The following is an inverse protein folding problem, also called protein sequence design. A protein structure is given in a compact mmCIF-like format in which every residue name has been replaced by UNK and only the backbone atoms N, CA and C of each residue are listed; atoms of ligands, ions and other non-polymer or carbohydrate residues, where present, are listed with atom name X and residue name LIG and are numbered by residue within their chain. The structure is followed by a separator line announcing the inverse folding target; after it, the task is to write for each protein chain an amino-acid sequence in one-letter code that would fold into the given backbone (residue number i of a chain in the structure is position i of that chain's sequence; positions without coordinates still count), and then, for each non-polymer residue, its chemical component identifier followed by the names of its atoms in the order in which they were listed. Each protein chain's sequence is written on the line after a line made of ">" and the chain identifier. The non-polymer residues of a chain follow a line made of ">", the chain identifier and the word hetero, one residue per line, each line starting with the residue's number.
data_IF_971494718063
#
_entry.id   IF_971494718063
#
_cell.length_a   1.000
_cell.length_b   1.000
_cell.length_c   1.000
_cell.angle_alpha   90.00
_cell.angle_beta   90.00
_cell.angle_gamma   90.00
#
_symmetry.space_group_name_H-M   'P 1'
#
loop_
_entity.id
_entity.type
_entity.pdbx_description
1 polymer ?
#
# COMPACT_ATOMS: atom_id res chain seq x y z
N UNK A 1 10.23 11.12 5.13
CA UNK A 1 8.71 11.62 5.71
C UNK A 1 7.99 12.17 4.65
N UNK A 2 8.18 13.51 3.86
CA UNK A 2 7.94 14.54 3.37
C UNK A 2 7.18 13.71 2.06
N UNK A 3 8.04 13.26 1.49
CA UNK A 3 7.52 12.06 0.12
C UNK A 3 6.62 11.53 0.57
N UNK A 4 6.71 10.24 1.31
CA UNK A 4 5.77 9.77 2.12
C UNK A 4 4.39 10.21 2.41
N UNK A 5 3.97 11.56 2.75
CA UNK A 5 3.38 11.84 2.82
C UNK A 5 2.52 12.82 1.83
N UNK A 6 2.94 13.22 1.07
CA UNK A 6 2.60 13.45 -0.22
C UNK A 6 2.43 12.20 -0.88
N UNK A 7 2.83 11.22 -1.02
CA UNK A 7 2.38 10.04 -1.80
C UNK A 7 1.46 9.38 -0.97
N UNK A 8 1.16 9.17 0.64
CA UNK A 8 -0.31 8.56 0.90
C UNK A 8 -1.43 10.19 0.55
N UNK A 9 -1.10 11.30 0.79
CA UNK A 9 -2.42 12.38 0.68
C UNK A 9 -3.00 12.04 -0.66
N UNK A 10 -2.05 11.94 -2.07
CA UNK A 10 -2.70 11.13 -3.32
C UNK A 10 -3.41 9.99 -3.42
N UNK A 11 -3.18 9.29 -2.23
CA UNK A 11 -3.98 8.03 -1.96
C UNK A 11 -5.28 8.16 -1.38
N UNK A 12 -5.12 8.92 0.25
CA UNK A 12 -6.26 9.18 0.63
C UNK A 12 -7.26 10.39 0.18
N UNK A 13 -6.94 11.05 -1.08
CA UNK A 13 -7.85 11.46 -1.96
C UNK A 13 -8.92 10.45 -2.31
N UNK A 14 -8.31 9.64 -2.84
CA UNK A 14 -9.25 8.59 -3.28
C UNK A 14 -10.17 7.81 -2.60
N UNK A 15 -10.38 7.59 -1.80
CA UNK A 15 -10.82 6.89 -0.83
C UNK A 15 -12.39 7.98 -0.47
N UNK A 16 -12.19 8.93 -0.93
CA UNK A 16 -13.43 9.86 -0.64
C UNK A 16 -13.98 10.92 -1.58
N UNK A 17 -13.69 10.09 -3.06
CA UNK A 17 -13.98 10.93 -4.75
C UNK A 17 -14.67 9.55 -5.47
N UNK A 18 -16.36 9.83 -5.46
CA UNK A 18 -16.93 8.90 -6.26
C UNK A 18 -17.19 9.90 -7.75
N UNK A 19 -16.00 10.25 -8.15
CA UNK A 19 -16.00 10.61 -9.61
C UNK A 19 -15.66 9.42 -10.55
N UNK A 20 -16.35 9.29 -11.37
CA UNK A 20 -16.43 7.99 -12.26
C UNK A 20 -15.44 8.41 -13.27
N UNK A 21 -14.10 7.70 -12.26
CA UNK A 21 -12.76 7.68 -12.99
C UNK A 21 -12.73 6.24 -13.83
N UNK A 22 -12.45 5.93 -15.35
CA UNK A 22 -12.03 4.67 -15.08
C UNK A 22 -11.12 3.69 -14.95
N UNK A 23 -11.94 3.28 -13.12
CA UNK A 23 -10.82 1.91 -12.36
C UNK A 23 -10.95 0.89 -13.08
N UNK A 24 -9.87 0.74 -13.41
CA UNK A 24 -9.59 -0.62 -14.35
C UNK A 24 -8.80 -2.02 -13.03
N UNK A 25 -9.47 -3.15 -12.92
CA UNK A 25 -9.43 -4.09 -12.67
C UNK A 25 -8.06 -4.78 -13.00
N UNK A 26 -6.77 -5.16 -12.12
CA UNK A 26 -6.30 -6.24 -12.52
C UNK A 26 -6.46 -6.75 -11.34
N UNK A 27 -6.44 -8.28 -11.52
CA UNK A 27 -7.09 -8.82 -10.79
C UNK A 27 -7.49 -8.72 -9.48
N UNK A 28 -6.75 -8.65 -8.28
CA UNK A 28 -7.27 -8.44 -6.59
C UNK A 28 -7.30 -6.60 -6.79
N UNK A 29 -6.40 -6.02 -7.79
CA UNK A 29 -5.91 -4.63 -7.40
C UNK A 29 -6.65 -3.64 -8.49
N UNK A 30 -7.87 -2.79 -7.84
CA UNK A 30 -8.11 -1.78 -8.53
C UNK A 30 -6.66 -0.57 -8.98
N UNK A 31 -6.81 -0.07 -10.04
CA UNK A 31 -5.53 0.41 -10.57
C UNK A 31 -6.59 2.32 -11.15
N UNK A 32 -6.55 3.16 -10.34
CA UNK A 32 -6.36 4.26 -10.48
C UNK A 32 -5.05 5.01 -11.16
N UNK A 33 -5.28 5.36 -12.38
CA UNK A 33 -4.62 6.04 -13.67
C UNK A 33 -4.99 7.64 -14.06
N UNK A 34 -4.83 8.42 -12.61
CA UNK A 34 -5.39 9.57 -12.91
C UNK A 34 -3.63 10.86 -12.25
N UNK A 35 -3.81 11.79 -11.95
CA UNK A 35 -2.81 12.20 -11.83
C UNK A 35 -1.46 11.74 -11.16
N UNK A 36 -2.02 10.65 -9.79
CA UNK A 36 -1.36 10.15 -8.35
C UNK A 36 -1.38 8.98 -8.82
N UNK A 37 -1.80 8.40 -9.51
CA UNK A 37 -1.08 7.04 -9.97
C UNK A 37 -1.22 5.66 -8.78
N UNK A 38 -2.09 5.06 -8.57
CA UNK A 38 -2.14 4.17 -7.74
C UNK A 38 -3.16 3.00 -7.63
N UNK A 39 -2.12 1.95 -7.39
CA UNK A 39 -3.27 0.71 -7.00
C UNK A 39 -3.56 0.14 -5.28
N UNK A 40 -4.25 -0.10 -5.38
CA UNK A 40 -5.47 -0.43 -4.63
C UNK A 40 -5.90 -1.96 -3.96
N UNK A 41 -6.16 -2.61 -2.63
CA UNK A 41 -6.92 -3.35 -2.71
C UNK A 41 -7.90 -3.06 -1.15
N UNK A 42 -9.24 -3.38 -1.05
CA UNK A 42 -9.86 -3.07 -0.33
C UNK A 42 -10.94 -4.45 0.08
N UNK A 43 -11.29 -4.86 1.50
CA UNK A 43 -12.36 -5.93 1.56
C UNK A 43 -12.66 -5.61 2.72
N UNK A 44 -13.84 -5.66 3.38
CA UNK A 44 -14.44 -6.25 4.44
C UNK A 44 -14.00 -7.34 5.03
N UNK A 45 -13.51 -6.82 7.04
CA UNK A 45 -13.12 -8.04 8.00
C UNK A 45 -14.49 -8.79 8.52
N UNK A 46 -14.56 -9.64 8.61
CA UNK A 46 -15.71 -10.31 9.96
C UNK A 46 -16.47 -9.32 10.16
N UNK A 47 -15.45 -8.22 11.13
CA UNK A 47 -16.09 -7.27 12.13
C UNK A 47 -16.81 -6.18 10.85
N UNK A 48 -16.97 -6.28 10.07
CA UNK A 48 -17.38 -5.27 8.91
C UNK A 48 -16.54 -4.11 8.80
N UNK A 49 -15.49 -4.05 9.19
CA UNK A 49 -14.62 -3.11 9.06
C UNK A 49 -13.99 -3.07 7.99
N UNK A 50 -13.47 -2.22 7.44
CA UNK A 50 -12.55 -2.43 5.93
C UNK A 50 -11.09 -2.17 5.93
N UNK A 51 -10.80 -3.03 5.63
CA UNK A 51 -8.82 -3.07 5.70
C UNK A 51 -8.72 -2.62 3.96
N UNK A 52 -7.24 -2.62 3.98
CA UNK A 52 -7.02 -2.27 3.02
C UNK A 52 -5.07 -1.97 2.45
N UNK A 53 -5.05 -2.03 1.18
CA UNK A 53 -3.88 -2.42 1.04
C UNK A 53 -3.45 -1.08 -0.17
N UNK A 54 -2.53 -0.40 -0.38
CA UNK A 54 -2.42 0.74 -1.50
C UNK A 54 -0.61 0.93 -1.77
N UNK A 55 -0.37 0.92 -3.27
CA UNK A 55 1.02 0.80 -3.67
C UNK A 55 1.20 1.76 -4.44
N UNK A 56 1.62 3.09 -4.32
CA UNK A 56 2.07 4.35 -5.17
C UNK A 56 3.41 4.68 -5.38
N UNK A 57 4.02 5.21 -6.43
CA UNK A 57 5.45 5.77 -6.50
C UNK A 57 5.44 7.33 -6.08
N UNK A 58 6.50 7.49 -5.17
CA UNK A 58 6.69 8.70 -4.95
C UNK A 58 6.66 9.34 -6.33
N UNK A 59 6.63 11.13 -6.13
CA UNK A 59 6.59 11.89 -7.71
C UNK A 59 7.59 11.78 -8.53
N UNK A 60 8.73 11.29 -7.82
CA UNK A 60 10.38 11.58 -8.75
C UNK A 60 10.23 9.45 -8.88
N UNK A 61 9.32 8.59 -8.51
CA UNK A 61 9.90 7.38 -8.72
C UNK A 61 10.65 6.85 -8.12
N UNK A 62 11.65 7.14 -7.10
CA UNK A 62 12.61 7.01 -6.38
C UNK A 62 11.94 5.88 -5.75
N UNK A 63 11.21 5.79 -4.79
CA UNK A 63 10.46 4.92 -3.50
C UNK A 63 9.16 4.46 -4.13
N UNK A 64 8.58 3.60 -3.96
CA UNK A 64 7.15 3.05 -3.43
C UNK A 64 7.05 3.37 -2.08
N UNK A 65 5.78 3.67 -2.24
CA UNK A 65 4.80 3.92 -1.03
C UNK A 65 4.01 2.85 -0.79
N UNK A 66 3.97 1.80 0.63
CA UNK A 66 3.47 0.82 0.51
C UNK A 66 2.69 1.57 1.60
N UNK A 67 0.84 1.73 1.67
CA UNK A 67 0.02 2.29 2.73
C UNK A 67 -0.92 0.87 2.99
N UNK A 68 -0.84 0.96 4.52
CA UNK A 68 -1.99 -0.66 4.98
C UNK A 68 -3.27 0.71 5.54
N UNK A 69 -4.65 0.24 5.49
CA UNK A 69 -5.13 0.55 6.27
C UNK A 69 -6.43 -0.33 6.93
N UNK A 70 -7.12 0.38 7.83
CA UNK A 70 -8.43 -0.84 8.87
C UNK A 70 -9.30 0.50 8.99
N UNK A 71 -10.44 1.02 9.37
CA UNK A 71 -11.12 1.48 9.68
C UNK A 71 -11.32 1.23 11.60
N UNK A 72 -11.49 -0.16 11.94
CA UNK A 72 -11.01 0.24 13.41
C UNK A 72 -9.23 -0.06 13.78
N UNK A 73 -8.65 0.74 13.23
CA UNK A 73 -7.18 0.64 13.67
C UNK A 73 -7.55 2.40 14.90
N UNK A 74 -6.66 2.30 15.76
CA UNK A 74 -6.74 3.29 16.76
C UNK A 74 -5.73 3.57 16.69
N UNK A 75 -4.26 4.03 15.68
CA UNK A 75 -3.11 4.95 15.65
C UNK A 75 -3.35 5.69 16.03
N UNK A 76 -1.95 6.62 16.57
CA UNK A 76 -1.54 7.89 17.09
C UNK A 76 -0.89 8.25 15.63
N UNK A 77 -1.50 9.43 15.44
CA UNK A 77 -1.09 10.17 14.26
C UNK A 77 0.74 10.72 14.09
N UNK A 78 1.66 10.66 12.88
CA UNK A 78 2.83 10.77 13.05
C UNK A 78 3.66 9.82 13.66
N UNK A 79 3.24 8.86 14.67
CA UNK A 79 3.81 7.68 15.63
C UNK A 79 4.94 6.96 14.31
N UNK A 80 6.25 6.65 14.86
CA UNK A 80 6.64 6.09 14.01
C UNK A 80 6.46 4.58 14.65
N UNK A 81 6.16 3.45 13.90
CA UNK A 81 6.16 2.13 13.47
C UNK A 81 7.36 1.19 12.89
N UNK A 82 7.39 0.05 13.65
CA UNK A 82 8.11 -1.38 12.80
C UNK A 82 6.88 -1.87 12.50
N UNK A 83 7.63 -2.51 11.60
CA UNK A 83 6.60 -3.33 10.64
C UNK A 83 7.19 -3.93 9.50
N UNK A 84 6.51 -5.65 10.17
CA UNK A 84 7.54 -7.04 9.44
C UNK A 84 6.04 -7.36 8.42
N UNK A 85 7.38 -7.26 7.12
CA UNK A 85 6.74 -7.84 5.90
C UNK A 85 7.42 -8.85 5.56
N UNK A 86 6.34 -9.88 5.20
CA UNK A 86 7.20 -11.25 4.63
C UNK A 86 6.08 -11.45 3.18
N UNK A 87 6.69 -12.07 2.89
CA UNK A 87 6.00 -12.44 1.16
C UNK A 87 6.71 -13.95 0.92
N UNK A 88 4.93 -14.99 0.90
CA UNK A 88 5.12 -16.03 0.87
C UNK A 88 6.09 -16.83 1.65
N UNK A 89 6.70 -16.54 2.82
CA UNK A 89 7.77 -16.64 4.16
C UNK A 89 8.85 -16.74 3.60
N UNK A 90 9.35 -16.60 1.87
CA UNK A 90 9.98 -16.77 1.50
C UNK A 90 11.09 -15.49 1.54
N UNK A 91 10.64 -14.21 1.49
CA UNK A 91 11.28 -13.14 1.79
C UNK A 91 10.64 -12.40 3.24
N UNK A 92 11.63 -11.87 3.77
CA UNK A 92 10.75 -11.07 5.12
C UNK A 92 11.78 -9.82 5.26
N UNK A 93 11.40 -8.84 5.59
CA UNK A 93 12.26 -7.69 6.04
C UNK A 93 11.39 -6.94 7.11
N UNK A 94 11.93 -6.42 8.27
CA UNK A 94 11.10 -5.05 9.02
C UNK A 94 11.84 -3.89 8.85
N UNK A 95 10.85 -3.34 8.32
CA UNK A 95 10.85 -1.78 7.89
C UNK A 95 10.17 -0.80 9.02
N UNK A 96 10.80 0.40 8.90
CA UNK A 96 10.72 1.63 9.12
C UNK A 96 9.26 1.92 8.42
N UNK A 97 8.02 2.11 9.20
CA UNK A 97 6.83 3.15 9.12
C UNK A 97 6.62 4.47 9.82
N UNK A 98 5.22 4.86 9.46
CA UNK A 98 4.63 6.00 10.25
C UNK A 98 3.18 5.77 9.94
N UNK A 99 2.34 5.72 11.19
CA UNK A 99 0.72 6.03 11.26
C UNK A 99 0.50 7.34 10.88
N UNK A 100 -0.05 7.50 9.33
CA UNK A 100 -0.35 8.68 8.82
C UNK A 100 -1.19 9.42 9.23
N UNK A 101 -2.64 8.29 9.79
CA UNK A 101 -3.78 8.71 10.64
C UNK A 101 -3.93 7.99 11.74
N UNK A 102 -5.14 8.32 12.35
CA UNK A 102 -5.34 7.02 13.07
C UNK A 102 -5.88 5.70 12.36
N UNK A 103 -6.37 5.25 11.37
CA UNK A 103 -6.30 4.94 10.52
C UNK A 103 -5.55 3.79 9.49
N UNK A 104 -4.48 4.37 9.14
CA UNK A 104 -3.66 4.78 8.22
C UNK A 104 -1.75 4.28 8.65
N UNK A 105 -0.99 3.31 8.00
CA UNK A 105 0.40 4.00 8.51
C UNK A 105 1.07 3.48 6.91
N UNK A 106 2.05 4.16 7.03
CA UNK A 106 2.99 3.98 5.14
C UNK A 106 4.21 3.49 5.76
N UNK A 107 4.71 2.77 4.58
CA UNK A 107 6.27 2.62 4.71
C UNK A 107 6.80 2.89 3.17
N UNK A 108 7.78 3.62 3.13
CA UNK A 108 8.81 3.69 2.24
C UNK A 108 9.41 2.79 1.76
N UNK A 109 9.66 1.70 0.29
CA UNK A 109 10.13 0.71 0.13
C UNK A 109 11.15 1.43 -1.33
N UNK A 110 12.11 1.63 -1.18
CA UNK A 110 13.19 1.80 -1.91
C UNK A 110 12.93 1.25 -3.77
N UNK A 111 12.59 1.88 -4.73
CA UNK A 111 12.34 0.98 -5.94
C UNK A 111 13.25 0.00 -7.03
N UNK A 112 14.51 -0.38 -5.64
CA UNK A 112 15.46 -0.76 -6.33
C UNK A 112 15.49 -2.19 -5.19
N UNK A 113 14.58 -1.90 -4.20
CA UNK A 113 14.52 -3.34 -3.28
C UNK A 113 14.54 -4.84 -3.97
N UNK A 114 15.08 -5.46 -3.16
CA UNK A 114 14.40 -6.86 -3.19
C UNK A 114 12.68 -7.45 -3.06
N UNK A 115 12.16 -6.36 -2.07
CA UNK A 115 10.99 -6.11 -1.64
C UNK A 115 10.13 -6.33 -2.64
N UNK A 116 10.21 -5.16 -3.71
CA UNK A 116 9.40 -5.31 -5.03
C UNK A 116 9.50 -6.24 -5.76
N UNK A 117 10.55 -6.72 -6.44
CA UNK A 117 10.78 -8.40 -6.65
C UNK A 117 9.64 -9.28 -6.03
N UNK A 118 9.97 -9.15 -4.74
CA UNK A 118 9.15 -10.26 -3.93
C UNK A 118 7.90 -10.32 -4.41
N UNK A 119 7.10 -8.62 -4.13
CA UNK A 119 5.73 -8.46 -4.13
C UNK A 119 4.86 -8.92 -5.82
N UNK A 120 5.94 -8.55 -6.78
CA UNK A 120 5.87 -8.83 -8.05
C UNK A 120 5.60 -10.66 -8.70
N UNK A 121 6.37 -11.22 -7.44
CA UNK A 121 6.58 -12.43 -7.52
C UNK A 121 5.70 -13.75 -6.66
N UNK A 122 5.49 -13.00 -5.73
CA UNK A 122 4.49 -13.27 -4.81
C UNK A 122 3.05 -13.85 -5.10
N UNK A 123 2.51 -14.26 -3.78
CA UNK A 123 1.00 -14.71 -3.69
C UNK A 123 0.48 -13.87 -2.45
N UNK A 124 1.11 -14.37 -1.41
CA UNK A 124 1.09 -13.57 -0.16
C UNK A 124 1.60 -12.58 0.23
N UNK A 125 1.73 -11.50 0.83
CA UNK A 125 2.43 -10.45 1.88
C UNK A 125 1.47 -10.91 2.88
N UNK A 126 2.16 -11.49 3.98
CA UNK A 126 2.23 -10.98 5.42
C UNK A 126 2.81 -9.74 6.13
N UNK A 127 1.63 -8.94 6.95
CA UNK A 127 2.15 -7.93 7.22
C UNK A 127 1.99 -7.89 8.99
N UNK A 128 2.69 -7.57 9.99
CA UNK A 128 2.66 -7.36 10.76
C UNK A 128 3.17 -6.03 11.52
N UNK A 129 2.19 -5.14 12.70
CA UNK A 129 3.06 -3.90 13.09
C UNK A 129 3.32 -4.07 14.72
N UNK A 130 4.68 -4.57 14.41
CA UNK A 130 5.32 -4.95 15.57
C UNK A 130 5.03 -4.24 17.12
N UNK A 131 4.51 -5.05 17.99
CA UNK A 131 4.41 -4.47 19.71
C UNK A 131 3.09 -3.97 19.70
N UNK A 132 2.18 -4.01 18.22
CA UNK A 132 0.70 -3.41 18.61
C UNK A 132 -0.10 -4.26 18.66
N UNK A 133 -0.01 -6.23 18.54
CA UNK A 133 -0.71 -6.96 18.96
C UNK A 133 -1.11 -7.45 17.16
N UNK A 134 -2.12 -8.62 17.53
CA UNK A 134 -2.67 -9.09 16.07
C UNK A 134 -3.88 -8.56 15.43
N UNK A 135 -4.59 -7.31 16.23
CA UNK A 135 -5.42 -6.61 15.71
C UNK A 135 -4.95 -5.95 14.35
N UNK A 136 -3.47 -5.78 14.63
CA UNK A 136 -2.51 -4.65 13.50
C UNK A 136 -1.78 -5.82 12.26
N UNK A 137 -1.84 -7.16 12.31
CA UNK A 137 -1.63 -7.63 11.15
C UNK A 137 -2.76 -8.63 10.23
N UNK A 138 -2.25 -8.55 8.47
CA UNK A 138 -2.71 -8.64 7.88
C UNK A 138 -2.09 -9.66 6.82
N UNK A 139 -2.98 -10.58 6.13
CA UNK A 139 -2.61 -11.11 4.80
C UNK A 139 -3.69 -10.78 4.01
N UNK A 140 -2.22 -10.11 2.95
CA UNK A 140 -2.75 -9.46 1.20
C UNK A 140 -2.91 -10.50 0.75
N UNK A 141 -3.33 -10.60 -0.84
CA UNK A 141 -3.43 -11.22 -1.69
C UNK A 141 -2.83 -10.59 -2.99
N UNK A 142 -2.05 -11.31 -3.96
CA UNK A 142 -1.10 -10.36 -4.42
C UNK A 142 -1.24 -11.04 -6.31
N UNK A 143 -2.33 -11.85 -6.31
CA UNK A 143 -2.75 -12.21 -7.63
C UNK A 143 -2.76 -10.52 -8.63
N UNK A 144 -1.91 -11.54 -9.98
CA UNK A 144 -1.70 -10.27 -10.98
C UNK A 144 -1.06 -8.78 -10.33
N UNK A 145 -0.18 -8.83 -9.04
CA UNK A 145 0.25 -7.62 -8.43
C UNK A 145 1.75 -7.27 -9.55
N UNK A 146 2.19 -8.18 -10.28
CA UNK A 146 2.96 -7.96 -11.32
C UNK A 146 2.32 -6.73 -12.52
N UNK A 147 1.29 -7.22 -12.81
CA UNK A 147 0.69 -6.48 -14.21
C UNK A 147 0.33 -5.18 -13.53
N UNK A 148 -0.29 -4.75 -12.08
CA UNK A 148 -0.85 -3.64 -11.59
C UNK A 148 0.31 -2.86 -11.27
N UNK A 149 1.73 -3.29 -10.94
CA UNK A 149 2.64 -2.41 -10.88
C UNK A 149 3.49 -2.32 -12.28
N UNK A 150 3.13 -2.72 -13.30
CA UNK A 150 3.48 -2.55 -14.40
C UNK A 150 2.80 -1.32 -14.91
N UNK A 151 1.20 -1.38 -14.42
CA UNK A 151 0.49 -0.34 -14.89
C UNK A 151 0.35 0.85 -14.49
N UNK A 152 0.76 0.59 -12.80
CA UNK A 152 1.29 2.26 -12.00
C UNK A 152 2.67 2.74 -12.78
N UNK A 153 3.45 1.53 -12.93
CA UNK A 153 4.97 2.08 -14.09
C UNK A 153 4.58 3.13 -15.00
N UNK A 154 3.55 2.69 -16.23
CA UNK A 154 3.24 2.75 -17.07
C UNK A 154 2.32 4.54 -16.68
N UNK A 155 1.62 4.72 -15.82
CA UNK A 155 0.87 6.05 -15.14
C UNK A 155 1.68 6.66 -15.14
N UNK A 156 2.77 6.58 -14.48
CA UNK A 156 3.92 7.44 -13.58
C UNK A 156 4.96 8.34 -14.77
N UNK A 157 5.30 7.14 -15.86
CA UNK A 157 5.83 7.48 -16.88
C UNK A 157 5.00 8.64 -18.02
N UNK A 158 3.94 8.83 -18.16
CA UNK A 158 2.88 9.62 -18.62
C UNK A 158 2.58 10.74 -17.66
N UNK A 159 3.04 10.65 -16.63
CA UNK A 159 2.53 12.02 -15.87
C UNK A 159 3.94 12.87 -15.77
N UNK A 160 5.14 12.49 -15.77
CA UNK A 160 6.26 12.92 -16.33
C UNK A 160 6.47 13.83 -17.53
#
# INVERSE_FOLDING_TARGET
>A
MRAIFAAVASMAALTSVATAQAETKIGVWSVSIDKDCAITQEWKTETKDTAGIGLAYTAKGQAMVMVFSDSSWKLKEKESLSISLAVDKKWSETVSGTAVDKTMAAVGIPATSSAINALMSGKELYMEMDGKGDDYAYTYYLDDTRKAISALEACRAQAE
#
